data_IF_038407148987
#
_entry.id   IF_038407148987
#
_cell.length_a   1.000
_cell.length_b   1.000
_cell.length_c   1.000
_cell.angle_alpha   90.00
_cell.angle_beta   90.00
_cell.angle_gamma   90.00
#
_symmetry.space_group_name_H-M   'P 1'
#
loop_
_entity.id
_entity.type
_entity.pdbx_description
1 polymer ?
#
# COMPACT_ATOMS: atom_id res chain seq x y z
N UNK A 1 13.62 16.31 12.26
CA UNK A 1 13.32 15.66 11.32
C UNK A 1 11.18 15.38 11.17
N UNK A 2 11.14 15.64 10.14
CA UNK A 2 9.19 15.55 10.33
C UNK A 2 9.50 13.47 9.64
N UNK A 3 8.59 12.65 10.93
CA UNK A 3 8.37 11.23 10.90
C UNK A 3 7.87 11.24 9.33
N UNK A 4 7.84 9.97 8.46
CA UNK A 4 7.24 9.65 7.59
C UNK A 4 5.67 9.07 8.06
N UNK A 5 4.91 9.88 7.53
CA UNK A 5 3.39 9.57 7.85
C UNK A 5 2.68 8.67 7.25
N UNK A 6 3.11 8.06 5.35
CA UNK A 6 2.62 7.28 4.85
C UNK A 6 4.03 6.37 4.45
N UNK A 7 3.52 5.41 3.62
CA UNK A 7 4.36 4.93 3.09
C UNK A 7 3.74 4.14 1.88
N UNK A 8 4.60 3.66 1.13
CA UNK A 8 3.84 2.98 -0.32
C UNK A 8 4.92 1.82 -0.99
N UNK A 9 4.41 1.05 -1.51
CA UNK A 9 4.68 -0.24 -2.00
C UNK A 9 4.16 -0.15 -3.22
N UNK A 10 4.86 -0.48 -4.79
CA UNK A 10 4.48 -0.23 -5.87
C UNK A 10 4.81 -2.09 -6.23
N UNK A 11 4.07 -2.84 -7.24
CA UNK A 11 4.64 -3.65 -8.17
C UNK A 11 3.68 -3.42 -9.77
N UNK A 12 4.26 -3.81 -10.37
CA UNK A 12 4.01 -4.14 -11.94
C UNK A 12 3.87 -5.76 -12.11
N UNK A 13 2.45 -5.87 -12.34
CA UNK A 13 2.06 -6.81 -12.86
C UNK A 13 1.29 -7.31 -14.42
N UNK A 14 2.73 -8.23 -14.91
CA UNK A 14 1.26 -8.16 -16.41
C UNK A 14 0.09 -8.79 -16.35
N UNK A 15 -0.40 -8.75 -17.53
CA UNK A 15 -1.95 -8.82 -17.28
C UNK A 15 -2.13 -10.52 -17.70
N UNK A 16 -1.31 -11.14 -18.18
CA UNK A 16 -1.20 -11.87 -18.92
C UNK A 16 -0.75 -12.99 -17.39
N UNK A 17 -0.32 -12.04 -16.21
CA UNK A 17 -0.47 -13.60 -15.20
C UNK A 17 -1.33 -14.23 -14.72
N UNK A 18 -1.03 -15.20 -14.51
CA UNK A 18 -2.52 -16.43 -13.81
C UNK A 18 -3.01 -15.41 -12.47
N UNK A 19 -4.04 -15.69 -12.43
CA UNK A 19 -4.55 -14.98 -11.07
C UNK A 19 -4.23 -15.54 -9.66
N UNK A 20 -3.28 -16.41 -9.81
CA UNK A 20 -3.09 -17.16 -8.20
C UNK A 20 -1.61 -16.14 -8.47
N UNK A 21 -0.45 -15.75 -9.10
CA UNK A 21 0.32 -15.66 -9.18
C UNK A 21 0.52 -13.80 -8.57
N UNK A 22 -0.87 -13.10 -9.22
CA UNK A 22 -0.88 -11.75 -9.38
C UNK A 22 -1.60 -12.27 -7.44
N UNK A 23 -2.40 -12.78 -7.09
CA UNK A 23 -2.90 -12.81 -5.67
C UNK A 23 -2.09 -12.96 -4.37
N UNK A 24 -0.96 -14.14 -4.85
CA UNK A 24 0.27 -14.34 -4.25
C UNK A 24 0.73 -12.79 -4.36
N UNK A 25 1.51 -11.73 -5.39
CA UNK A 25 1.89 -10.94 -5.08
C UNK A 25 1.66 -10.08 -4.06
N UNK A 26 0.04 -9.68 -4.73
CA UNK A 26 -0.58 -8.88 -3.44
C UNK A 26 -0.23 -8.93 -1.88
N UNK A 27 -0.71 -10.10 -1.70
CA UNK A 27 -0.64 -10.51 -0.50
C UNK A 27 1.26 -10.42 0.43
N UNK A 28 1.92 -10.61 -0.57
CA UNK A 28 3.45 -10.82 -0.40
C UNK A 28 3.48 -9.04 -0.04
N UNK A 29 2.85 -8.31 -0.56
CA UNK A 29 2.82 -6.77 -0.52
C UNK A 29 2.23 -6.20 0.45
N UNK A 30 1.13 -6.40 1.07
CA UNK A 30 0.84 -6.62 2.37
C UNK A 30 1.40 -6.72 3.32
N UNK A 31 1.70 -8.08 3.28
CA UNK A 31 3.16 -8.60 4.43
C UNK A 31 4.61 -8.07 4.61
N UNK A 32 5.02 -7.33 3.46
CA UNK A 32 6.21 -6.17 3.50
C UNK A 32 5.54 -5.47 3.69
N UNK A 33 3.99 -4.43 3.58
CA UNK A 33 4.53 -3.28 3.81
C UNK A 33 4.25 -3.15 5.68
N UNK A 34 3.35 -4.32 6.70
CA UNK A 34 3.68 -4.56 7.45
C UNK A 34 4.76 -4.47 8.38
N UNK A 35 5.74 -5.20 7.75
CA UNK A 35 7.31 -5.47 8.14
C UNK A 35 7.56 -3.91 8.27
N UNK A 36 7.47 -3.11 7.33
CA UNK A 36 8.27 -2.26 6.46
C UNK A 36 7.50 -1.16 8.00
N UNK A 37 6.11 -0.94 8.13
CA UNK A 37 5.71 -0.12 9.30
C UNK A 37 6.08 -0.31 10.50
N UNK A 38 6.74 -1.68 11.58
CA UNK A 38 6.93 -1.87 12.55
C UNK A 38 8.70 -1.66 12.21
N UNK A 39 9.28 -1.64 10.99
CA UNK A 39 10.53 -0.98 11.45
C UNK A 39 10.42 0.43 11.54
N UNK A 40 10.04 1.21 11.33
CA UNK A 40 9.36 2.69 11.32
C UNK A 40 8.57 3.22 12.92
N UNK A 41 8.45 1.88 13.70
CA UNK A 41 7.97 2.10 15.16
C UNK A 41 6.33 2.47 14.51
N UNK A 42 5.70 2.01 13.46
CA UNK A 42 4.00 2.07 13.52
C UNK A 42 3.47 0.72 13.76
N UNK A 43 2.78 0.43 14.61
CA UNK A 43 1.60 -0.74 14.77
C UNK A 43 0.43 -0.87 13.57
N UNK A 44 0.90 -2.06 12.34
CA UNK A 44 0.68 -2.12 11.53
C UNK A 44 -0.85 -2.46 11.39
N UNK A 45 -1.67 -2.85 12.09
CA UNK A 45 -2.67 -3.46 12.95
C UNK A 45 -4.05 -2.13 13.75
N UNK A 46 -2.97 -1.02 14.10
CA UNK A 46 -3.64 -0.06 15.23
C UNK A 46 -3.49 1.62 14.65
N UNK A 47 -4.62 2.32 13.44
CA UNK A 47 -4.76 3.44 13.19
C UNK A 47 -3.78 3.98 12.04
N UNK A 48 -3.77 2.70 11.33
CA UNK A 48 -3.57 2.99 9.60
C UNK A 48 -4.28 2.69 8.93
N UNK A 49 -4.65 3.51 7.84
CA UNK A 49 -5.79 3.55 6.66
C UNK A 49 -4.91 2.76 5.48
N UNK A 50 -5.37 1.55 4.96
CA UNK A 50 -4.52 1.11 3.72
C UNK A 50 -5.37 1.53 2.21
N UNK A 51 -4.58 1.57 1.35
CA UNK A 51 -5.52 1.43 0.15
C UNK A 51 -4.75 0.90 -1.19
N UNK A 52 -4.96 -0.20 -1.81
CA UNK A 52 -4.75 -0.12 -2.64
C UNK A 52 -5.36 0.81 -4.19
N UNK A 53 -4.07 1.20 -4.61
CA UNK A 53 -4.42 1.81 -6.02
C UNK A 53 -3.71 0.66 -7.15
N UNK A 54 -4.86 1.11 -8.53
CA UNK A 54 -3.87 0.22 -9.94
C UNK A 54 -4.24 1.04 -10.67
N UNK A 55 -3.39 1.25 -11.71
CA UNK A 55 -2.91 2.02 -12.67
C UNK A 55 -2.50 1.49 -13.56
N UNK A 56 -3.75 1.40 -14.97
CA UNK A 56 -3.34 0.57 -16.10
C UNK A 56 -2.37 1.12 -17.16
N UNK A 57 -1.57 0.13 -17.56
CA UNK A 57 -0.45 0.57 -18.14
C UNK A 57 -0.15 0.10 -19.41
N UNK A 58 -0.98 -0.84 -19.75
CA UNK A 58 -1.29 -1.36 -21.45
C UNK A 58 -1.41 -3.00 -20.96
N UNK A 59 -0.11 -3.12 -21.69
CA UNK A 59 -0.08 -4.94 -20.84
C UNK A 59 -0.04 -4.75 -19.57
N UNK A 60 0.34 -4.42 -18.76
CA UNK A 60 0.82 -4.68 -17.51
C UNK A 60 -0.31 -3.43 -16.88
N UNK A 61 -0.70 -4.11 -15.39
CA UNK A 61 -1.35 -2.84 -14.27
C UNK A 61 -0.04 -2.71 -13.18
N UNK A 62 -0.10 -1.44 -12.70
CA UNK A 62 0.54 -1.06 -11.44
C UNK A 62 -0.22 -1.26 -10.35
N UNK A 63 0.12 -1.71 -9.19
CA UNK A 63 -0.71 -1.93 -8.03
C UNK A 63 0.46 -1.05 -6.93
N UNK A 64 0.14 -0.21 -6.54
CA UNK A 64 0.29 0.32 -5.46
C UNK A 64 -0.99 -0.08 -4.09
N UNK A 65 -0.11 -0.85 -3.33
CA UNK A 65 -0.21 -0.48 -1.67
C UNK A 65 0.23 0.55 -1.04
N UNK A 66 -0.54 1.38 -0.25
CA UNK A 66 -0.55 2.54 0.58
C UNK A 66 -0.75 2.39 1.60
N UNK A 67 -0.17 2.79 2.77
CA UNK A 67 -0.49 2.80 4.59
C UNK A 67 -0.34 4.55 4.67
N UNK A 68 -1.03 4.95 5.31
CA UNK A 68 -1.66 6.33 5.51
C UNK A 68 -1.53 6.13 7.62
N UNK A 69 -0.67 7.47 8.35
CA UNK A 69 -1.10 7.21 9.73
C UNK A 69 -0.47 8.42 9.96
N UNK A 70 -0.89 8.67 11.30
CA UNK A 70 -0.59 10.41 11.96
C UNK A 70 -1.33 11.17 10.85
N UNK A 71 -0.68 12.70 10.47
CA UNK A 71 -1.16 13.54 9.79
C UNK A 71 -1.46 13.03 8.16
N UNK A 72 -1.12 12.27 7.69
CA UNK A 72 -1.20 11.87 6.52
C UNK A 72 -3.04 10.91 6.64
N UNK A 73 -2.74 10.45 7.51
CA UNK A 73 -4.69 9.71 7.59
C UNK A 73 -5.48 10.62 8.23
N UNK A 74 -5.37 11.58 9.00
CA UNK A 74 -6.16 12.78 9.14
C UNK A 74 -6.19 13.65 8.12
N UNK A 75 -5.74 13.52 6.89
CA UNK A 75 -6.05 14.45 5.28
C UNK A 75 -6.73 13.45 4.67
N UNK A 76 -6.73 12.37 4.50
CA UNK A 76 -7.73 10.94 4.27
C UNK A 76 -8.91 11.45 4.66
N UNK A 77 -9.04 11.32 5.53
CA UNK A 77 -10.01 11.08 6.33
C UNK A 77 -10.93 12.77 6.41
N UNK A 78 -10.34 13.63 5.89
CA UNK A 78 -11.12 14.93 5.96
C UNK A 78 -10.79 15.13 3.94
N UNK A 79 -10.58 14.69 3.33
CA UNK A 79 -10.63 14.78 1.62
C UNK A 79 -11.97 14.09 1.50
N UNK A 80 -12.58 12.85 2.35
CA UNK A 80 -13.80 11.77 2.18
C UNK A 80 -15.00 12.69 3.16
N UNK A 81 -15.07 13.43 3.69
CA UNK A 81 -16.30 14.27 4.28
C UNK A 81 -16.27 15.57 3.61
#
# INVERSE_FOLDING_TARGET
MAKPTQAHISKTISKKESSFIRDRTLKQTEYYMGAKLLEVGVNPNKGVIYRWNTVDKGNSEEWTYSAYWGESKAKIEAEEA
#
